data_IF_531016908927
#
_entry.id   IF_531016908927
#
_cell.length_a   1.000
_cell.length_b   1.000
_cell.length_c   1.000
_cell.angle_alpha   90.00
_cell.angle_beta   90.00
_cell.angle_gamma   90.00
#
_symmetry.space_group_name_H-M   'P 1'
#
loop_
_entity.id
_entity.type
_entity.pdbx_description
1 polymer ?
#
# COMPACT_ATOMS: atom_id res chain seq x y z
N UNK A 1 10.97 17.59 -19.49
CA UNK A 1 10.48 16.43 -19.06
C UNK A 1 11.06 15.42 -17.96
N UNK A 2 12.80 15.53 -17.44
CA UNK A 2 13.54 15.17 -16.39
C UNK A 2 13.12 16.12 -15.26
N UNK A 3 13.11 17.52 -15.26
CA UNK A 3 13.02 18.22 -14.32
C UNK A 3 11.71 18.05 -13.76
N UNK A 4 10.43 17.70 -14.51
CA UNK A 4 9.15 17.49 -13.91
C UNK A 4 9.40 16.03 -13.03
N UNK A 5 9.87 15.13 -13.35
CA UNK A 5 9.80 13.99 -12.83
C UNK A 5 10.41 14.17 -11.91
N UNK A 6 12.07 14.63 -11.43
CA UNK A 6 13.02 14.68 -10.47
C UNK A 6 11.35 15.41 -9.67
N UNK A 7 10.88 16.59 -9.46
CA UNK A 7 10.57 17.30 -8.92
C UNK A 7 8.75 16.52 -7.99
N UNK A 8 8.10 15.40 -8.77
CA UNK A 8 7.65 14.94 -8.29
C UNK A 8 7.95 13.65 -7.62
N UNK A 9 9.11 12.96 -8.24
CA UNK A 9 9.73 11.91 -6.70
C UNK A 9 10.02 12.74 -5.59
N UNK A 10 10.59 13.96 -5.75
CA UNK A 10 10.97 14.24 -4.48
C UNK A 10 9.55 15.27 -3.38
N UNK A 11 8.76 15.55 -4.31
CA UNK A 11 7.25 15.17 -3.93
C UNK A 11 6.84 14.06 -3.17
N UNK A 12 6.79 13.20 -3.24
CA UNK A 12 6.34 12.14 -2.66
C UNK A 12 7.15 11.46 -1.94
N UNK A 13 8.55 11.80 -1.55
CA UNK A 13 9.32 11.56 -1.17
C UNK A 13 9.36 12.71 0.72
N UNK A 14 8.78 13.65 0.18
CA UNK A 14 8.92 15.03 1.24
C UNK A 14 7.55 14.47 2.23
N UNK A 15 6.07 14.14 1.57
CA UNK A 15 5.03 13.33 1.68
C UNK A 15 5.59 12.31 2.70
N UNK A 16 5.66 11.18 2.17
CA UNK A 16 6.30 10.22 3.51
C UNK A 16 7.60 10.63 4.24
N UNK A 17 7.71 11.18 4.53
CA UNK A 17 9.04 11.90 5.51
C UNK A 17 8.05 12.86 6.25
N UNK A 18 7.04 13.51 5.84
CA UNK A 18 6.15 14.02 6.78
C UNK A 18 5.78 13.01 7.55
N UNK A 19 4.86 12.41 6.89
CA UNK A 19 3.46 11.45 7.27
C UNK A 19 4.73 10.45 8.67
N UNK A 20 5.95 9.91 8.37
CA UNK A 20 6.58 9.69 9.17
C UNK A 20 6.79 10.18 10.61
N UNK A 21 7.04 11.42 10.02
CA UNK A 21 7.37 13.25 11.45
C UNK A 21 5.99 12.59 12.50
N UNK A 22 4.97 12.90 11.42
CA UNK A 22 3.98 12.94 11.86
C UNK A 22 3.20 11.63 12.99
N UNK A 23 3.47 10.94 12.37
CA UNK A 23 3.49 9.33 13.08
C UNK A 23 3.87 8.89 14.63
N UNK A 24 5.46 9.39 14.80
CA UNK A 24 6.34 9.93 15.64
C UNK A 24 5.82 10.71 16.73
N UNK A 25 4.99 11.56 16.23
CA UNK A 25 4.32 12.93 17.10
C UNK A 25 3.16 12.39 17.67
N UNK A 26 2.27 11.63 16.79
CA UNK A 26 1.09 11.04 17.19
C UNK A 26 1.64 9.73 18.51
N UNK A 27 2.61 9.25 18.36
CA UNK A 27 2.66 8.25 19.39
C UNK A 27 3.06 8.82 20.62
N UNK A 28 3.77 10.13 20.57
CA UNK A 28 3.92 10.71 22.09
C UNK A 28 2.59 11.24 22.37
N UNK A 29 1.38 11.77 21.36
CA UNK A 29 0.19 12.60 22.60
C UNK A 29 -0.65 11.30 22.32
N UNK A 30 -1.03 10.26 21.69
CA UNK A 30 -2.27 9.65 21.78
C UNK A 30 -2.23 8.32 22.51
N UNK A 31 -3.19 7.90 23.08
CA UNK A 31 -2.95 6.68 23.54
C UNK A 31 -3.17 5.60 23.11
N UNK A 32 -2.49 4.29 23.26
CA UNK A 32 -2.74 3.11 22.85
C UNK A 32 -3.63 2.95 21.81
N UNK A 33 -5.37 3.47 22.78
CA UNK A 33 -6.25 3.23 22.53
C UNK A 33 -6.22 3.63 20.70
N UNK A 34 -6.27 4.94 20.98
CA UNK A 34 -6.36 5.86 19.78
C UNK A 34 -5.41 5.38 18.87
N UNK A 35 -4.26 5.33 19.21
CA UNK A 35 -3.25 4.69 17.91
C UNK A 35 -3.71 3.17 17.40
N UNK A 36 -4.47 2.22 18.03
CA UNK A 36 -4.92 1.22 17.33
C UNK A 36 -6.07 1.34 16.97
N UNK A 37 -6.95 2.17 17.17
CA UNK A 37 -8.28 2.89 16.50
C UNK A 37 -7.84 3.48 14.88
N UNK A 38 -7.20 3.97 15.04
CA UNK A 38 -6.09 4.93 14.29
C UNK A 38 -5.36 4.11 13.10
N UNK A 39 -4.90 2.93 13.36
CA UNK A 39 -4.39 2.08 12.85
C UNK A 39 -5.86 1.17 11.92
N UNK A 40 -6.62 0.82 12.77
CA UNK A 40 -7.20 0.07 11.74
C UNK A 40 -8.35 0.59 10.60
N UNK A 41 -8.61 2.41 11.25
CA UNK A 41 -9.07 3.21 10.69
C UNK A 41 -8.00 3.17 8.95
N UNK A 42 -6.73 3.24 9.30
CA UNK A 42 -5.76 3.55 8.32
C UNK A 42 -6.30 1.97 6.88
N UNK A 43 -5.81 0.78 8.04
CA UNK A 43 -5.90 0.28 6.98
C UNK A 43 -7.54 -0.23 6.05
N UNK A 44 -8.55 -0.12 6.48
CA UNK A 44 -10.09 0.31 5.99
C UNK A 44 -9.67 1.23 5.14
N UNK A 45 -9.12 2.58 5.16
CA UNK A 45 -8.44 3.64 4.44
C UNK A 45 -7.84 3.16 3.27
N UNK A 46 -7.14 2.40 3.17
CA UNK A 46 -6.40 1.74 2.39
C UNK A 46 -6.96 0.46 1.84
N UNK A 47 -8.00 -0.46 1.68
CA UNK A 47 -8.52 -1.51 1.43
C UNK A 47 -9.60 -0.36 0.69
N UNK A 48 -9.72 0.46 0.61
CA UNK A 48 -10.95 1.39 -0.20
C UNK A 48 -10.23 1.45 -1.67
N UNK A 49 -8.47 1.79 -1.99
CA UNK A 49 -8.23 2.25 -2.63
C UNK A 49 -8.07 0.46 -3.70
N UNK A 50 -8.29 -0.44 -2.94
CA UNK A 50 -8.93 -1.51 -4.16
C UNK A 50 -10.03 -1.81 -4.81
N UNK A 51 -11.01 -0.81 -4.40
CA UNK A 51 -12.41 -0.77 -5.21
C UNK A 51 -12.57 -0.78 -6.32
N UNK A 52 -11.32 -0.51 -7.29
CA UNK A 52 -11.58 -0.04 -8.77
C UNK A 52 -10.95 -1.51 -9.38
N UNK A 53 -11.27 -2.71 -8.33
CA UNK A 53 -11.35 -4.21 -9.00
C UNK A 53 -10.04 -4.48 -10.23
N UNK A 54 -8.77 -4.01 -10.19
CA UNK A 54 -8.08 -4.18 -11.18
C UNK A 54 -8.04 -3.04 -12.18
N UNK A 55 -9.30 -2.18 -12.20
CA UNK A 55 -9.77 -1.15 -13.79
C UNK A 55 -8.42 -0.43 -14.04
N UNK A 56 -7.77 0.15 -12.73
CA UNK A 56 -7.11 1.28 -12.54
C UNK A 56 -5.54 0.46 -13.24
N UNK A 57 -5.16 -0.37 -13.02
CA UNK A 57 -4.18 -0.83 -13.82
C UNK A 57 -3.95 -1.16 -15.27
N UNK A 58 -5.07 -1.15 -15.62
CA UNK A 58 -5.61 -0.84 -17.35
C UNK A 58 -5.60 0.44 -18.28
N UNK A 59 -5.84 1.63 -17.28
CA UNK A 59 -6.07 2.94 -17.74
C UNK A 59 -4.52 3.02 -18.11
N UNK A 60 -3.37 2.68 -17.24
CA UNK A 60 -2.10 3.10 -17.53
C UNK A 60 -1.60 2.62 -19.56
N UNK A 61 -2.75 1.31 -19.59
CA UNK A 61 -2.51 0.19 -21.26
C UNK A 61 -3.43 0.84 -22.29
N UNK A 62 -4.56 1.57 -21.54
CA UNK A 62 -5.49 1.58 -22.83
C UNK A 62 -5.56 3.13 -23.30
N UNK A 63 -5.55 4.28 -22.34
CA UNK A 63 -5.63 4.98 -22.46
C UNK A 63 -4.31 6.06 -23.38
N UNK A 64 -3.21 5.44 -23.35
CA UNK A 64 -2.46 5.91 -24.64
C UNK A 64 -2.71 5.57 -25.79
N UNK A 65 -3.23 4.98 -26.10
CA UNK A 65 -3.86 4.13 -27.53
C UNK A 65 -4.90 4.38 -27.92
N UNK A 66 -6.05 4.95 -26.85
CA UNK A 66 -7.49 5.30 -26.96
C UNK A 66 -7.94 6.63 -28.02
N UNK A 67 -9.08 6.97 -28.57
CA UNK A 67 -9.26 8.23 -29.03
C UNK A 67 -9.64 9.07 -27.65
N UNK A 68 -9.73 10.46 -27.88
CA UNK A 68 -10.01 11.55 -26.81
C UNK A 68 -11.14 11.13 -25.76
N UNK A 69 -12.36 10.69 -26.94
CA UNK A 69 -13.46 10.41 -26.44
C UNK A 69 -13.81 9.32 -25.16
N UNK A 70 -13.06 7.85 -26.11
CA UNK A 70 -12.56 7.13 -25.50
C UNK A 70 -11.91 6.72 -23.79
N UNK A 71 -10.79 8.02 -24.37
CA UNK A 71 -10.42 8.46 -22.70
C UNK A 71 -11.21 8.26 -21.75
N UNK A 72 -11.74 9.64 -22.06
CA UNK A 72 -13.14 9.82 -21.06
C UNK A 72 -13.69 9.09 -20.43
N UNK A 73 -14.89 8.07 -21.50
CA UNK A 73 -15.29 6.84 -21.21
C UNK A 73 -15.00 6.13 -20.17
N UNK A 74 -13.42 5.71 -20.55
CA UNK A 74 -12.47 4.72 -19.56
C UNK A 74 -12.59 4.96 -18.71
N UNK A 75 -12.19 6.18 -18.31
CA UNK A 75 -11.54 7.01 -16.56
C UNK A 75 -13.60 7.15 -15.95
N UNK A 76 -13.97 7.68 -16.61
CA UNK A 76 -15.42 7.73 -16.30
C UNK A 76 -15.95 6.45 -15.36
N UNK A 77 -16.57 5.80 -16.24
CA UNK A 77 -16.37 4.39 -15.93
C UNK A 77 -15.44 3.53 -15.13
N UNK A 78 -14.45 3.74 -14.71
CA UNK A 78 -13.35 3.42 -13.75
C UNK A 78 -13.41 4.20 -12.72
N UNK A 79 -14.43 5.47 -12.58
CA UNK A 79 -14.15 6.28 -11.48
C UNK A 79 -15.70 5.46 -10.93
N UNK A 80 -16.67 5.42 -11.85
CA UNK A 80 -18.14 5.22 -10.87
C UNK A 80 -18.03 3.84 -10.63
N UNK A 81 -17.48 3.17 -11.13
CA UNK A 81 -17.01 1.38 -10.59
C UNK A 81 -15.99 1.66 -8.86
N UNK A 82 -15.42 1.88 -8.98
CA UNK A 82 -14.53 3.01 -7.73
C UNK A 82 -15.00 3.31 -6.99
N UNK A 83 -16.20 3.90 -7.35
CA UNK A 83 -17.00 4.99 -6.17
C UNK A 83 -17.77 3.94 -5.53
N UNK A 84 -18.86 3.28 -6.29
CA UNK A 84 -19.49 2.01 -6.01
C UNK A 84 -18.72 1.28 -4.96
N UNK A 85 -17.83 0.64 -5.57
CA UNK A 85 -16.49 -0.74 -4.77
C UNK A 85 -16.28 0.45 -3.57
N UNK A 86 -16.45 1.53 -3.38
CA UNK A 86 -15.68 1.82 -1.92
C UNK A 86 -16.16 2.14 -1.28
N UNK A 87 -17.92 2.74 -1.82
CA UNK A 87 -19.05 2.77 -1.16
C UNK A 87 -19.42 1.42 -0.31
N UNK A 88 -19.28 0.41 -0.94
CA UNK A 88 -19.63 -1.10 -0.17
C UNK A 88 -18.30 -1.34 0.45
N UNK A 89 -17.18 -1.03 0.81
CA UNK A 89 -16.18 -1.62 1.39
C UNK A 89 -16.35 -0.34 2.49
N UNK A 90 -17.04 0.78 2.74
CA UNK A 90 -17.11 1.91 3.86
C UNK A 90 -18.50 1.08 5.22
N UNK A 91 -19.54 0.26 3.55
CA UNK A 91 -20.80 0.17 4.53
C UNK A 91 -19.98 -1.24 5.55
N UNK A 92 -19.47 -1.97 4.63
CA UNK A 92 -18.64 -3.33 5.43
C UNK A 92 -17.99 -2.88 6.49
N UNK A 93 -17.29 -1.93 6.47
CA UNK A 93 -16.40 -1.47 7.39
C UNK A 93 -17.14 -1.20 8.78
N UNK A 94 -18.31 0.16 8.60
CA UNK A 94 -19.31 0.27 9.72
C UNK A 94 -19.78 -0.26 9.91
N UNK A 95 -20.35 -1.70 9.45
CA UNK A 95 -21.06 -2.84 10.43
C UNK A 95 -20.03 -3.62 10.84
N UNK A 96 -19.18 -4.19 10.51
CA UNK A 96 -18.33 -5.33 10.73
C UNK A 96 -17.11 -4.28 12.29
N UNK A 97 -17.44 -3.33 12.19
CA UNK A 97 -16.77 -1.95 13.20
C UNK A 97 -17.83 -1.76 14.36
N UNK A 98 -19.35 -1.66 13.99
CA UNK A 98 -19.84 -1.51 15.28
C UNK A 98 -20.01 0.49 15.14
N UNK A 99 -19.77 0.80 14.02
CA UNK A 99 -20.13 1.99 13.71
C UNK A 99 -19.52 3.01 14.32
N UNK A 100 -18.11 2.68 14.44
CA UNK A 100 -16.51 3.51 14.84
C UNK A 100 -16.61 4.46 14.24
N UNK A 101 -16.66 5.54 15.10
CA UNK A 101 -16.40 6.62 13.88
C UNK A 101 -14.74 7.07 13.62
N UNK A 102 -14.26 6.80 14.28
CA UNK A 102 -12.62 7.17 13.61
C UNK A 102 -12.55 6.26 12.77
N UNK A 103 -13.24 4.65 12.21
CA UNK A 103 -12.94 4.04 11.42
C UNK A 103 -14.05 4.89 9.98
N UNK A 104 -15.31 4.64 10.44
CA UNK A 104 -16.21 5.36 9.18
C UNK A 104 -15.85 6.20 8.51
N UNK A 105 -14.87 7.72 9.48
CA UNK A 105 -14.73 9.43 8.80
C UNK A 105 -13.14 8.58 8.17
N UNK A 106 -12.58 8.16 8.53
CA UNK A 106 -11.00 7.52 7.44
C UNK A 106 -11.16 6.88 6.68
N UNK A 107 -12.45 5.69 6.97
CA UNK A 107 -12.66 4.86 5.86
C UNK A 107 -13.36 5.69 4.15
N UNK A 108 -13.92 6.65 4.86
CA UNK A 108 -14.99 7.58 4.16
C UNK A 108 -13.85 8.28 3.26
N UNK A 109 -12.89 8.64 3.78
CA UNK A 109 -11.70 9.86 3.45
C UNK A 109 -11.42 8.97 2.56
N UNK A 110 -11.12 7.46 2.37
CA UNK A 110 -10.33 6.96 1.26
C UNK A 110 -11.36 6.85 -0.16
N UNK A 111 -12.08 7.34 -0.19
CA UNK A 111 -13.02 7.45 -1.05
C UNK A 111 -12.27 8.59 -2.15
N UNK A 112 -12.35 9.28 -1.18
CA UNK A 112 -11.76 10.85 -2.09
C UNK A 112 -10.47 10.20 -2.64
N UNK A 113 -9.21 9.40 -1.80
CA UNK A 113 -8.19 9.18 -2.15
C UNK A 113 -7.90 7.86 -3.39
N UNK A 114 -8.81 7.56 -3.40
CA UNK A 114 -9.37 6.27 -4.30
C UNK A 114 -9.49 7.18 -5.96
N UNK A 115 -10.12 7.80 -5.96
CA UNK A 115 -10.78 8.81 -6.55
C UNK A 115 -9.84 9.83 -7.56
N UNK A 116 -8.78 10.36 -6.55
CA UNK A 116 -7.56 10.97 -6.77
C UNK A 116 -6.87 10.46 -7.46
N UNK A 117 -6.43 8.85 -7.07
CA UNK A 117 -5.42 7.99 -7.38
C UNK A 117 -6.11 7.34 -9.28
N UNK A 118 -7.45 7.26 -9.31
CA UNK A 118 -8.07 6.99 -10.94
C UNK A 118 -7.19 8.48 -11.36
N UNK A 119 -7.64 9.73 -11.33
CA UNK A 119 -7.41 10.61 -12.03
C UNK A 119 -5.87 11.07 -12.28
N UNK A 120 -5.21 10.56 -11.20
CA UNK A 120 -3.86 10.37 -10.87
C UNK A 120 -3.29 9.51 -12.15
N UNK A 121 -3.94 8.00 -12.43
CA UNK A 121 -3.28 7.56 -13.10
C UNK A 121 -4.07 7.92 -14.81
N UNK A 122 -5.24 8.91 -14.77
CA UNK A 122 -5.13 9.42 -16.39
C UNK A 122 -4.04 10.19 -16.43
N UNK A 123 -3.79 11.20 -15.57
CA UNK A 123 -2.87 12.04 -15.71
C UNK A 123 -1.89 11.28 -16.37
N UNK A 124 -0.97 10.43 -15.57
CA UNK A 124 -0.03 9.63 -15.82
C UNK A 124 0.19 9.15 -17.45
N UNK A 125 -0.97 8.66 -17.49
CA UNK A 125 -1.16 8.05 -19.02
C UNK A 125 -1.65 8.67 -19.90
N UNK A 126 -1.83 10.37 -19.83
CA UNK A 126 -1.94 11.31 -20.46
C UNK A 126 -0.82 12.42 -20.71
N UNK A 127 0.53 11.83 -20.29
CA UNK A 127 1.45 12.62 -19.98
C UNK A 127 1.46 13.81 -19.62
N UNK A 128 0.41 14.24 -18.55
CA UNK A 128 -0.12 15.15 -17.83
C UNK A 128 0.88 15.60 -16.72
N UNK A 129 1.94 15.52 -16.79
CA UNK A 129 2.94 15.42 -15.41
C UNK A 129 2.66 16.86 -14.79
N UNK A 130 2.42 17.83 -14.88
CA UNK A 130 1.98 18.93 -14.00
C UNK A 130 0.45 19.25 -13.41
N UNK A 131 -0.35 18.27 -14.19
CA UNK A 131 -1.93 18.26 -13.60
C UNK A 131 -1.31 17.11 -12.70
N UNK A 132 -1.00 16.48 -12.70
CA UNK A 132 -0.09 15.01 -11.73
C UNK A 132 -0.03 15.94 -10.26
N UNK A 133 1.29 16.57 -10.86
CA UNK A 133 1.93 17.06 -9.47
C UNK A 133 1.12 17.95 -8.41
N UNK A 134 -0.26 19.15 -9.55
CA UNK A 134 -0.88 19.89 -8.75
C UNK A 134 -1.92 18.72 -8.41
N UNK A 135 -1.92 17.76 -8.33
CA UNK A 135 -3.27 16.60 -7.75
C UNK A 135 -2.59 16.13 -6.61
N UNK A 136 -1.12 15.60 -6.61
CA UNK A 136 -0.63 15.68 -5.49
C UNK A 136 -0.08 16.18 -4.54
N UNK A 137 -0.01 17.75 -4.66
CA UNK A 137 -0.36 18.84 -3.81
C UNK A 137 -1.26 18.97 -3.20
N UNK A 138 -2.12 19.18 -3.96
CA UNK A 138 -3.52 19.82 -3.53
C UNK A 138 -4.09 18.20 -2.76
N UNK A 139 -4.23 17.15 -3.23
CA UNK A 139 -4.72 16.30 -2.66
C UNK A 139 -4.88 15.38 -1.51
N UNK A 140 -3.06 15.35 -1.54
CA UNK A 140 -2.31 14.70 -0.47
C UNK A 140 -1.56 15.74 0.34
N UNK A 141 -0.85 16.34 -0.03
CA UNK A 141 0.17 16.99 0.75
C UNK A 141 -0.74 17.85 1.62
N UNK A 142 -1.36 19.48 0.65
CA UNK A 142 -2.06 20.24 1.70
C UNK A 142 -3.39 19.78 2.78
N UNK A 143 -3.89 18.47 2.87
CA UNK A 143 -5.42 18.00 3.61
C UNK A 143 -4.28 17.50 5.24
N UNK A 144 -2.83 16.82 4.34
CA UNK A 144 -1.85 16.33 5.60
C UNK A 144 -1.34 17.72 6.61
N UNK A 145 -0.87 18.59 6.10
CA UNK A 145 -0.38 19.89 6.19
C UNK A 145 -1.78 20.73 7.73
N UNK A 146 -2.61 20.71 6.73
CA UNK A 146 -3.97 21.48 7.20
C UNK A 146 -4.34 20.81 8.95
N UNK A 147 -4.44 19.23 8.36
CA UNK A 147 -4.84 18.48 9.55
C UNK A 147 -4.36 18.28 10.88
N UNK A 148 -2.84 18.25 10.27
CA UNK A 148 -1.35 18.14 11.42
C UNK A 148 -1.37 19.41 12.29
N UNK A 149 -2.14 21.01 11.54
CA UNK A 149 -1.61 21.81 11.70
C UNK A 149 -2.84 22.16 13.05
N UNK A 150 -3.68 22.06 12.73
CA UNK A 150 -5.21 21.98 13.63
C UNK A 150 -4.68 20.97 14.78
N UNK A 151 -4.37 20.28 14.78
CA UNK A 151 -4.25 19.35 15.70
C UNK A 151 -2.97 19.90 16.78
N UNK A 152 -1.91 20.36 16.27
CA UNK A 152 -0.99 21.17 17.16
C UNK A 152 -1.44 22.54 17.91
N UNK A 153 -2.32 22.64 16.67
CA UNK A 153 -3.12 23.68 17.76
C UNK A 153 -4.10 23.89 18.82
N UNK A 154 -5.15 22.83 18.57
CA UNK A 154 -5.77 22.23 19.61
C UNK A 154 -5.36 21.15 20.38
N UNK A 155 -4.60 20.29 19.82
CA UNK A 155 -4.05 18.94 21.12
C UNK A 155 -5.36 17.55 20.62
N UNK A 156 -6.39 17.94 20.03
CA UNK A 156 -7.64 17.29 19.88
C UNK A 156 -7.61 16.77 18.85
N UNK A 157 -7.84 14.68 18.68
CA UNK A 157 -7.74 14.09 18.02
C UNK A 157 -9.43 14.12 17.07
N UNK A 158 -10.05 14.45 17.60
CA UNK A 158 -11.34 14.65 17.04
C UNK A 158 -11.11 15.72 15.72
N UNK A 159 -9.96 16.77 15.83
CA UNK A 159 -10.10 17.83 15.76
C UNK A 159 -9.34 17.81 14.50
N UNK A 160 -8.38 16.70 14.43
CA UNK A 160 -7.48 16.04 13.46
C UNK A 160 -8.35 15.29 12.63
N UNK A 161 -8.95 14.29 12.99
CA UNK A 161 -10.19 13.57 11.81
C UNK A 161 -10.81 14.23 11.45
N UNK A 162 -11.89 15.12 12.01
CA UNK A 162 -12.39 15.97 11.15
C UNK A 162 -12.10 16.93 10.36
N UNK A 163 -11.01 17.70 10.75
CA UNK A 163 -9.74 18.30 9.74
C UNK A 163 -9.73 17.80 8.31
N UNK A 164 -9.05 16.56 8.92
CA UNK A 164 -8.93 15.63 7.17
C UNK A 164 -9.87 15.16 6.29
N UNK A 165 -10.97 14.41 6.99
CA UNK A 165 -12.48 14.85 6.16
C UNK A 165 -12.63 15.50 5.13
N UNK A 166 -12.90 16.97 6.43
CA UNK A 166 -12.98 18.04 5.56
C UNK A 166 -12.27 18.57 4.50
N UNK A 167 -11.60 18.26 4.41
CA UNK A 167 -9.46 18.92 3.53
C UNK A 167 -9.92 18.21 2.40
N UNK A 168 -9.98 16.54 2.40
CA UNK A 168 -9.81 15.79 1.43
C UNK A 168 -11.51 16.03 0.63
N UNK A 169 -12.74 16.00 1.64
CA UNK A 169 -14.34 16.80 0.57
C UNK A 169 -13.82 17.72 -0.26
N UNK A 170 -12.97 19.07 0.49
CA UNK A 170 -13.06 20.36 -0.54
C UNK A 170 -11.70 20.20 -1.58
N UNK A 171 -10.88 19.60 -1.58
CA UNK A 171 -10.28 19.29 -2.52
C UNK A 171 -10.51 18.10 -3.55
N UNK A 172 -11.09 17.40 -3.31
CA UNK A 172 -11.84 16.73 -4.00
C UNK A 172 -13.11 17.25 -4.99
N UNK A 173 -13.86 17.85 -4.07
CA UNK A 173 -14.77 19.08 -5.02
C UNK A 173 -14.77 20.27 -6.08
N UNK A 174 -13.03 20.32 -5.61
CA UNK A 174 -12.45 21.35 -6.63
C UNK A 174 -11.80 20.11 -7.72
N UNK A 175 -11.08 19.20 -7.06
CA UNK A 175 -11.30 18.31 -8.68
C UNK A 175 -12.49 17.93 -9.29
N UNK A 176 -13.38 17.70 -8.73
CA UNK A 176 -14.31 17.42 -9.43
C UNK A 176 -14.64 18.35 -10.48
N UNK A 177 -15.02 19.46 -9.98
CA UNK A 177 -15.31 20.83 -10.74
C UNK A 177 -14.33 21.25 -12.05
N UNK A 178 -13.50 21.10 -11.55
CA UNK A 178 -12.33 21.04 -12.42
C UNK A 178 -12.31 20.01 -13.56
N UNK A 179 -12.61 18.74 -13.36
CA UNK A 179 -12.15 17.84 -14.09
C UNK A 179 -13.85 17.62 -14.66
N UNK A 180 -14.62 18.38 -14.18
CA UNK A 180 -16.36 17.66 -14.52
C UNK A 180 -16.40 17.00 -15.80
N UNK A 181 -15.72 17.39 -17.48
CA UNK A 181 -16.05 16.63 -18.40
C UNK A 181 -15.75 15.10 -18.12
N UNK A 182 -14.92 14.41 -17.06
CA UNK A 182 -14.40 12.99 -17.29
C UNK A 182 -15.63 12.23 -16.12
N UNK A 183 -16.56 13.22 -15.79
CA UNK A 183 -18.21 12.77 -14.95
C UNK A 183 -19.17 12.92 -15.98
N UNK A 184 -19.29 13.18 -17.53
CA UNK A 184 -20.29 13.48 -18.09
C UNK A 184 -20.60 12.26 -18.74
N UNK A 185 -20.43 11.42 -18.86
CA UNK A 185 -20.05 10.42 -20.09
C UNK A 185 -20.61 8.59 -19.45
N UNK A 186 -21.27 8.32 -18.23
CA UNK A 186 -21.44 7.04 -18.07
C UNK A 186 -22.97 6.34 -18.57
N UNK A 187 -22.50 5.56 -19.77
CA UNK A 187 -23.60 5.06 -20.77
C UNK A 187 -23.81 3.57 -19.74
N UNK A 188 -24.61 3.16 -19.64
CA UNK A 188 -24.64 1.59 -19.14
C UNK A 188 -23.66 0.46 -20.12
N UNK A 189 -24.28 0.51 -21.10
CA UNK A 189 -23.61 -0.40 -22.39
C UNK A 189 -22.25 -0.44 -22.66
N UNK A 190 -21.39 1.01 -21.86
CA UNK A 190 -20.58 0.76 -22.39
C UNK A 190 -19.12 0.42 -20.80
N UNK A 191 -20.25 0.75 -19.53
CA UNK A 191 -19.82 0.13 -18.78
C UNK A 191 -19.66 -1.66 -18.53
N UNK A 192 -20.01 -2.35 -19.37
CA UNK A 192 -19.90 -3.40 -19.82
C UNK A 192 -19.32 -3.75 -20.43
N UNK A 193 -19.04 -3.36 -21.19
CA UNK A 193 -17.90 -3.42 -22.35
C UNK A 193 -16.65 -3.33 -21.56
N UNK A 194 -16.01 -1.76 -20.90
CA UNK A 194 -15.01 -1.85 -19.93
C UNK A 194 -14.92 -2.85 -18.90
N UNK A 195 -16.10 -2.85 -18.10
CA UNK A 195 -15.34 -4.84 -17.35
C UNK A 195 -15.14 -5.47 -17.93
N UNK A 196 -15.53 -6.03 -19.51
CA UNK A 196 -15.41 -6.99 -19.95
C UNK A 196 -13.64 -7.69 -20.62
N UNK A 197 -13.68 -6.19 -21.35
CA UNK A 197 -12.41 -5.79 -21.78
C UNK A 197 -11.05 -5.14 -20.93
N UNK A 198 -11.68 -4.21 -20.29
CA UNK A 198 -10.35 -3.53 -19.12
C UNK A 198 -10.35 -4.65 -17.97
N UNK A 199 -11.23 -4.44 -17.00
CA UNK A 199 -10.96 -4.66 -15.72
C UNK A 199 -10.79 -6.56 -15.62
N UNK A 200 -11.51 -7.15 -16.28
CA UNK A 200 -11.29 -8.45 -16.68
C UNK A 200 -9.73 -8.91 -16.78
N UNK A 201 -8.78 -8.46 -17.75
CA UNK A 201 -7.37 -8.61 -18.20
C UNK A 201 -6.51 -8.23 -16.89
N UNK A 202 -7.22 -7.13 -16.51
CA UNK A 202 -6.30 -6.45 -15.11
C UNK A 202 -6.57 -7.16 -13.96
N UNK A 203 -7.74 -7.87 -14.13
CA UNK A 203 -8.16 -9.32 -12.50
C UNK A 203 -6.75 -9.68 -12.05
N UNK A 204 -5.92 -10.06 -12.65
CA UNK A 204 -4.54 -10.91 -12.19
C UNK A 204 -3.78 -10.01 -11.45
N UNK A 205 -3.89 -9.23 -12.30
CA UNK A 205 -2.75 -7.58 -11.30
C UNK A 205 -3.29 -7.40 -9.91
N UNK A 206 -5.07 -7.41 -10.18
CA UNK A 206 -5.41 -6.97 -8.95
C UNK A 206 -5.69 -7.79 -7.89
N UNK A 207 -5.62 -9.33 -8.29
CA UNK A 207 -5.68 -9.82 -7.17
C UNK A 207 -4.33 -10.01 -6.51
N UNK A 208 -2.93 -10.22 -7.38
CA UNK A 208 -1.67 -9.90 -6.78
C UNK A 208 -1.72 -9.36 -5.94
N UNK A 209 -1.81 -7.59 -6.34
CA UNK A 209 -1.97 -6.23 -5.81
C UNK A 209 -3.00 -6.22 -4.07
N UNK A 210 -3.78 -6.89 -4.10
CA UNK A 210 -4.77 -7.37 -3.05
C UNK A 210 -4.37 -8.32 -1.97
N UNK A 211 -3.30 -9.59 -2.78
CA UNK A 211 -2.76 -10.77 -1.78
C UNK A 211 -1.39 -9.78 -1.08
N UNK A 212 -0.97 -9.28 -1.71
CA UNK A 212 0.27 -8.52 -1.20
C UNK A 212 -0.51 -7.38 0.08
N UNK A 213 -0.92 -7.09 -0.28
CA UNK A 213 -1.86 -5.83 0.65
C UNK A 213 -2.45 -6.48 1.95
N UNK A 214 -3.18 -7.77 1.82
CA UNK A 214 -3.94 -8.56 2.76
C UNK A 214 -2.40 -9.15 3.61
N UNK A 215 -1.56 -10.03 3.11
CA UNK A 215 -0.32 -10.47 4.03
C UNK A 215 0.29 -9.27 4.84
N UNK A 216 0.59 -8.08 4.33
CA UNK A 216 1.36 -6.88 5.33
C UNK A 216 0.21 -6.28 5.95
N UNK A 217 -1.20 -6.37 6.06
CA UNK A 217 -2.25 -5.64 7.16
C UNK A 217 -2.79 -6.72 7.68
N UNK A 218 -3.39 -8.07 7.28
CA UNK A 218 -4.24 -9.28 7.81
C UNK A 218 -4.08 -8.93 10.05
N UNK A 219 -2.98 -8.93 10.10
CA UNK A 219 -2.68 -9.36 11.57
C UNK A 219 -3.43 -8.62 12.33
N UNK A 220 -3.32 -6.83 11.65
CA UNK A 220 -4.59 -5.81 12.34
C UNK A 220 -5.06 -6.47 12.85
N UNK A 221 -6.09 -7.02 11.55
CA UNK A 221 -7.65 -7.46 11.97
C UNK A 221 -8.12 -8.56 12.93
N UNK A 222 -6.83 -9.38 12.69
CA UNK A 222 -7.15 -10.20 13.65
C UNK A 222 -6.62 -10.18 15.20
N UNK A 223 -5.32 -9.03 15.35
CA UNK A 223 -5.20 -8.25 16.83
C UNK A 223 -6.41 -7.44 17.66
N UNK A 224 -6.95 -7.18 16.57
CA UNK A 224 -8.23 -5.75 17.07
C UNK A 224 -9.50 -7.08 17.43
N UNK A 225 -9.40 -8.20 16.61
CA UNK A 225 -10.42 -8.88 16.97
C UNK A 225 -10.43 -10.08 18.51
N UNK A 226 -9.26 -10.30 18.40
CA UNK A 226 -8.51 -11.28 19.55
C UNK A 226 -8.45 -10.54 20.54
N UNK A 227 -7.64 -9.56 20.62
CA UNK A 227 -6.85 -8.87 22.00
C UNK A 227 -7.09 -7.15 22.03
N UNK A 228 -8.26 -6.57 21.29
CA UNK A 228 -8.26 -5.65 21.23
C UNK A 228 -7.70 -4.25 20.73
N UNK A 229 -8.31 -3.03 20.99
CA UNK A 229 -7.83 -1.85 20.53
C UNK A 229 -6.69 -1.04 20.91
N UNK A 230 -6.24 -1.46 21.87
CA UNK A 230 -5.07 -1.20 23.01
C UNK A 230 -4.09 -2.19 22.44
N UNK A 231 -4.13 -3.21 22.37
CA UNK A 231 -2.78 -4.50 22.02
C UNK A 231 -2.47 -4.04 20.32
N UNK A 232 -3.65 -3.75 19.32
CA UNK A 232 -3.53 -3.18 18.30
C UNK A 232 -2.58 -1.50 18.31
N UNK A 233 -2.84 -0.80 19.17
CA UNK A 233 -2.15 0.39 19.56
C UNK A 233 -0.66 0.06 19.77
N UNK A 234 -0.62 -0.92 20.61
CA UNK A 234 1.33 -1.57 21.00
C UNK A 234 1.77 -2.17 19.69
N UNK A 235 0.73 -2.77 18.87
CA UNK A 235 1.54 -3.37 18.00
C UNK A 235 1.76 -2.55 16.67
N UNK A 236 1.18 -1.61 16.45
CA UNK A 236 1.00 -0.24 15.65
C UNK A 236 2.86 0.31 15.82
N UNK A 237 3.12 0.49 17.00
CA UNK A 237 4.07 1.46 17.65
C UNK A 237 5.01 0.27 16.74
N UNK A 238 5.43 -0.75 17.68
CA UNK A 238 6.27 -1.68 17.40
C UNK A 238 6.31 -1.93 15.84
N UNK A 239 5.44 -1.77 14.83
CA UNK A 239 5.44 -1.87 13.58
C UNK A 239 5.81 -0.32 13.10
N UNK A 240 6.10 0.50 13.30
CA UNK A 240 6.24 1.96 13.14
C UNK A 240 7.79 1.24 12.29
N UNK A 241 8.65 1.01 12.77
CA UNK A 241 10.08 1.51 12.28
C UNK A 241 10.10 0.62 10.95
N UNK A 242 9.43 -1.20 11.01
CA UNK A 242 8.83 -1.85 10.09
C UNK A 242 8.55 -1.07 8.79
N UNK A 243 7.10 -0.30 8.68
CA UNK A 243 6.82 0.61 7.76
C UNK A 243 7.43 1.46 7.33
N UNK A 244 8.41 1.90 8.31
CA UNK A 244 9.12 3.19 7.75
C UNK A 244 10.17 3.18 6.71
N UNK A 245 10.76 1.79 7.05
CA UNK A 245 11.71 0.74 6.84
C UNK A 245 11.07 0.18 5.21
N UNK A 246 9.73 0.02 4.90
CA UNK A 246 9.88 -0.09 3.86
C UNK A 246 9.63 0.86 2.66
N UNK A 247 10.34 1.83 3.01
CA UNK A 247 10.46 2.63 1.77
C UNK A 247 11.42 2.10 0.82
N UNK A 248 12.89 1.25 1.57
CA UNK A 248 13.88 1.00 1.12
C UNK A 248 13.73 -0.59 -0.26
N UNK A 249 12.48 -1.16 0.27
CA UNK A 249 12.36 -2.13 -0.94
C UNK A 249 11.73 -1.48 -2.25
N UNK A 250 10.82 -0.64 -1.72
CA UNK A 250 9.69 -0.21 -3.01
C UNK A 250 11.06 1.14 -3.49
N UNK A 251 11.72 1.19 -2.81
CA UNK A 251 13.12 2.61 -3.78
C UNK A 251 14.19 1.57 -4.95
N UNK A 252 14.46 0.59 -3.82
CA UNK A 252 15.47 -0.68 -4.65
C UNK A 252 14.43 -0.90 -6.04
N UNK A 253 13.22 -1.34 -5.76
CA UNK A 253 12.25 -1.76 -6.89
C UNK A 253 12.07 -0.51 -7.88
N UNK A 254 12.07 0.57 -7.48
CA UNK A 254 11.68 1.15 -8.83
C UNK A 254 13.13 1.58 -9.22
N UNK A 255 14.31 1.98 -8.65
CA UNK A 255 15.31 2.08 -9.44
C UNK A 255 16.11 0.99 -10.46
N UNK A 256 16.02 -0.41 -9.93
CA UNK A 256 16.46 -1.35 -10.02
C UNK A 256 15.44 -2.15 -11.62
N UNK A 257 14.08 -1.62 -11.49
CA UNK A 257 13.08 -2.21 -12.39
C UNK A 257 13.49 -2.13 -13.84
N UNK A 258 13.95 -1.21 -14.68
CA UNK A 258 14.12 -1.50 -15.76
C UNK A 258 15.73 -2.14 -16.22
N UNK A 259 16.59 -1.94 -15.27
CA UNK A 259 17.84 -2.93 -15.65
C UNK A 259 17.58 -4.40 -15.23
N UNK A 260 16.68 -4.67 -14.30
CA UNK A 260 16.58 -6.01 -13.89
C UNK A 260 15.33 -6.84 -15.08
N UNK A 261 14.44 -6.50 -15.39
CA UNK A 261 13.30 -7.05 -16.28
C UNK A 261 14.14 -6.84 -17.92
N UNK A 262 14.90 -5.68 -17.94
CA UNK A 262 15.78 -5.94 -19.56
C UNK A 262 16.76 -7.34 -19.66
N UNK A 263 17.60 -7.26 -18.16
CA UNK A 263 18.52 -8.39 -18.40
C UNK A 263 18.11 -9.75 -17.89
N UNK A 264 16.43 -9.86 -17.34
CA UNK A 264 16.32 -10.69 -17.32
C UNK A 264 15.56 -11.46 -18.37
N UNK A 265 14.96 -10.43 -19.37
CA UNK A 265 14.47 -11.08 -20.91
C UNK A 265 15.80 -11.18 -21.50
N UNK A 266 16.85 -10.73 -21.98
CA UNK A 266 17.76 -10.92 -22.63
C UNK A 266 18.78 -11.85 -22.01
N UNK A 267 18.98 -12.76 -21.29
CA UNK A 267 19.47 -13.33 -20.30
C UNK A 267 19.58 -14.69 -20.11
N UNK A 268 18.09 -14.55 -19.32
CA UNK A 268 17.30 -15.62 -18.97
C UNK A 268 17.70 -15.57 -17.24
N UNK A 269 18.32 -16.72 -16.39
CA UNK A 269 18.08 -16.41 -15.47
C UNK A 269 19.61 -16.40 -15.30
N UNK A 270 19.67 -14.60 -14.44
CA UNK A 270 20.97 -14.41 -13.37
C UNK A 270 19.93 -13.67 -12.38
N UNK A 271 21.20 -14.53 -11.58
CA UNK A 271 20.73 -14.31 -9.92
C UNK A 271 21.66 -12.66 -10.09
N UNK A 272 20.94 -12.02 -9.81
CA UNK A 272 21.67 -10.28 -9.44
C UNK A 272 22.28 -10.64 -8.35
N UNK A 273 23.36 -11.11 -8.11
CA UNK A 273 23.88 -11.27 -6.77
C UNK A 273 24.49 -10.21 -6.10
N UNK A 274 25.11 -9.09 -7.39
CA UNK A 274 25.53 -7.95 -6.69
C UNK A 274 24.61 -6.99 -6.35
N UNK A 275 23.41 -7.29 -7.19
CA UNK A 275 21.97 -5.96 -6.54
C UNK A 275 21.75 -6.75 -5.20
N UNK A 276 21.43 -7.99 -5.19
CA UNK A 276 21.07 -8.66 -3.82
C UNK A 276 21.58 -8.48 -2.36
N UNK A 277 23.39 -7.78 -2.93
CA UNK A 277 24.10 -8.22 -1.57
C UNK A 277 23.91 -6.59 -1.09
N UNK A 278 23.92 -5.70 -2.26
CA UNK A 278 23.91 -4.21 -2.01
C UNK A 278 22.60 -3.70 -1.47
N UNK A 279 21.74 -4.36 -1.66
CA UNK A 279 20.52 -4.31 -1.12
C UNK A 279 20.14 -4.67 0.65
N UNK A 280 20.78 -5.92 -0.15
CA UNK A 280 21.05 -6.38 1.73
C UNK A 280 21.46 -5.46 2.54
N UNK A 281 22.74 -5.15 2.40
CA UNK A 281 23.63 -4.20 2.90
C UNK A 281 22.72 -3.04 3.26
N UNK A 282 22.53 -2.34 2.42
CA UNK A 282 21.79 -1.12 2.81
C UNK A 282 21.04 -1.37 3.61
N UNK A 283 19.43 -2.42 3.51
CA UNK A 283 18.52 -2.65 4.36
C UNK A 283 19.31 -3.32 5.80
N UNK A 284 20.23 -4.01 5.67
CA UNK A 284 20.69 -4.08 7.32
C UNK A 284 21.03 -2.91 7.65
N UNK A 285 22.12 -2.06 7.33
CA UNK A 285 22.24 -0.87 7.60
C UNK A 285 21.04 -0.22 7.92
N UNK A 286 19.86 0.20 7.45
CA UNK A 286 18.53 0.73 7.65
C UNK A 286 17.93 0.39 8.61
N UNK A 287 18.30 -1.09 8.80
CA UNK A 287 17.64 -1.71 10.00
C UNK A 287 18.30 -1.40 11.95
N UNK A 288 19.57 -1.57 11.33
CA UNK A 288 20.32 -1.27 12.63
C UNK A 288 20.16 0.47 12.92
N UNK A 289 20.31 1.35 12.20
CA UNK A 289 20.16 2.81 12.43
C UNK A 289 18.76 3.04 12.65
N UNK A 290 17.42 2.48 12.30
CA UNK A 290 16.36 2.90 12.83
C UNK A 290 16.04 2.33 13.99
N UNK A 291 16.35 0.65 13.99
CA UNK A 291 16.41 0.40 15.89
C UNK A 291 16.83 1.37 16.82
N UNK A 292 18.00 1.22 16.43
CA UNK A 292 18.95 2.90 16.98
C UNK A 292 18.11 4.07 17.86
N UNK A 293 17.77 4.56 16.38
CA UNK A 293 16.51 5.96 16.63
C UNK A 293 15.48 5.82 16.95
N UNK A 294 14.86 4.33 17.22
CA UNK A 294 13.58 4.08 17.41
C UNK A 294 13.49 3.57 19.06
N UNK A 295 14.76 3.36 19.49
CA UNK A 295 14.67 3.16 20.84
C UNK A 295 14.57 3.78 22.01
N UNK A 296 15.91 4.62 21.32
CA UNK A 296 16.16 6.29 21.84
C UNK A 296 15.13 7.05 21.69
N UNK A 297 14.60 7.06 20.68
CA UNK A 297 12.48 8.01 20.65
C UNK A 297 11.65 7.43 21.67
N UNK A 298 11.45 6.19 21.50
CA UNK A 298 10.75 5.07 22.46
C UNK A 298 10.44 5.29 23.83
N UNK A 299 12.06 5.29 24.21
CA UNK A 299 12.36 5.30 25.66
C UNK A 299 12.58 6.88 26.18
N UNK A 300 12.63 7.64 25.40
CA UNK A 300 12.69 9.27 26.04
C UNK A 300 11.48 10.32 25.74
N UNK A 301 10.82 9.66 24.80
CA UNK A 301 9.91 10.83 24.28
C UNK A 301 8.57 9.98 24.72
N UNK A 302 8.25 8.52 25.22
CA UNK A 302 6.93 7.93 25.04
C UNK A 302 6.66 7.11 26.04
N UNK A 303 5.81 6.57 26.37
CA UNK A 303 5.76 5.86 27.72
C UNK A 303 5.83 4.04 27.51
N UNK A 304 5.96 4.26 25.85
CA UNK A 304 5.88 2.86 25.40
C UNK A 304 7.81 2.15 25.56
N UNK A 305 8.59 2.61 26.35
CA UNK A 305 9.67 1.64 25.99
C UNK A 305 9.88 0.21 26.45
N UNK A 306 8.93 0.05 27.08
CA UNK A 306 8.82 -1.93 27.29
C UNK A 306 8.82 -2.32 25.94
N UNK A 307 8.26 -1.43 24.60
CA UNK A 307 7.90 -2.38 23.53
C UNK A 307 9.53 -2.22 22.68
N UNK A 308 10.70 -1.63 22.87
CA UNK A 308 11.82 -1.66 22.35
C UNK A 308 12.05 -3.06 21.47
N UNK A 309 12.20 -3.93 22.86
CA UNK A 309 12.97 -5.24 21.87
C UNK A 309 11.88 -6.09 20.77
N UNK A 310 10.82 -6.07 20.86
CA UNK A 310 9.55 -6.16 20.08
C UNK A 310 10.07 -5.19 18.66
N UNK A 311 10.16 -4.45 18.70
CA UNK A 311 10.42 -3.30 17.57
C UNK A 311 11.79 -3.91 16.87
N UNK A 312 12.39 -4.31 17.45
CA UNK A 312 13.82 -5.46 16.23
C UNK A 312 13.31 -6.28 16.29
N UNK A 313 12.46 -7.17 16.45
CA UNK A 313 11.70 -8.26 15.93
C UNK A 313 11.39 -7.78 14.61
N UNK A 314 10.23 -6.87 14.58
CA UNK A 314 9.53 -6.29 13.41
C UNK A 314 10.50 -5.47 12.33
N UNK A 315 11.07 -4.96 12.58
CA UNK A 315 12.08 -4.40 11.57
C UNK A 315 13.13 -5.77 10.97
N UNK A 316 13.08 -6.95 11.50
CA UNK A 316 14.11 -8.17 10.72
C UNK A 316 13.05 -8.76 9.46
N UNK A 317 11.66 -8.38 9.45
CA UNK A 317 10.71 -8.62 8.47
C UNK A 317 10.79 -7.65 6.93
N UNK A 318 11.97 -6.54 7.22
CA UNK A 318 12.09 -5.91 5.82
C UNK A 318 13.48 -6.80 5.24
N UNK A 319 14.15 -7.21 5.89
CA UNK A 319 15.40 -7.89 4.79
C UNK A 319 14.71 -8.53 3.93
N UNK A 320 13.95 -9.88 4.62
CA UNK A 320 13.25 -10.75 3.30
C UNK A 320 12.19 -9.77 2.43
N UNK A 321 11.72 -9.08 2.86
CA UNK A 321 10.84 -8.21 1.75
C UNK A 321 11.39 -7.55 0.83
N UNK A 322 12.73 -6.84 1.25
CA UNK A 322 13.68 -5.95 0.46
C UNK A 322 14.31 -6.58 -0.80
N UNK A 323 14.57 -8.25 -0.21
CA UNK A 323 14.92 -8.99 -1.32
C UNK A 323 14.12 -9.73 -2.11
N UNK A 324 12.94 -9.79 -1.83
CA UNK A 324 11.07 -10.11 -2.34
C UNK A 324 11.21 -9.15 -3.90
N UNK A 325 11.52 -7.60 -3.37
CA UNK A 325 11.39 -6.35 -4.06
C UNK A 325 12.05 -7.34 -5.54
N UNK A 326 13.54 -7.55 -5.53
CA UNK A 326 14.30 -7.74 -6.69
C UNK A 326 13.78 -8.42 -7.24
N UNK A 327 13.45 -9.93 -6.71
CA UNK A 327 13.35 -11.17 -7.49
C UNK A 327 11.46 -10.90 -7.92
N UNK A 328 10.65 -10.68 -6.81
CA UNK A 328 9.65 -9.77 -8.12
C UNK A 328 9.78 -9.13 -9.50
N UNK A 329 10.90 -8.48 -9.89
CA UNK A 329 10.99 -7.75 -11.31
C UNK A 329 12.05 -8.81 -11.61
N UNK A 330 12.43 -9.56 -11.16
CA UNK A 330 13.40 -11.22 -12.33
C UNK A 330 11.70 -11.88 -12.73
N UNK A 331 10.67 -11.74 -11.66
CA UNK A 331 10.12 -13.25 -11.88
C UNK A 331 9.19 -12.61 -13.30
N UNK A 332 8.54 -10.81 -12.92
CA UNK A 332 8.13 -10.41 -14.20
C UNK A 332 8.86 -10.50 -15.67
N UNK A 333 10.24 -9.97 -15.47
CA UNK A 333 10.85 -10.28 -16.83
C UNK A 333 10.88 -11.85 -17.74
N UNK A 334 10.80 -12.95 -16.39
CA UNK A 334 10.41 -13.63 -16.81
C UNK A 334 9.52 -14.45 -17.11
N UNK A 335 8.11 -13.59 -17.38
CA UNK A 335 6.69 -13.47 -17.62
C UNK A 335 6.42 -14.69 -16.73
N UNK A 336 6.77 -14.60 -15.61
CA UNK A 336 6.04 -15.66 -14.69
C UNK A 336 5.17 -14.77 -13.71
N UNK A 337 4.07 -14.07 -14.09
CA UNK A 337 2.90 -13.48 -13.69
C UNK A 337 2.25 -14.54 -12.92
N UNK A 338 1.72 -15.48 -13.27
CA UNK A 338 0.57 -16.23 -12.81
C UNK A 338 1.77 -17.04 -11.29
N UNK A 339 2.87 -17.49 -11.83
CA UNK A 339 3.71 -18.02 -10.14
C UNK A 339 3.91 -16.93 -9.26
N UNK A 340 3.96 -15.47 -9.92
CA UNK A 340 3.70 -14.73 -8.58
C UNK A 340 2.67 -14.71 -8.11
N UNK A 341 1.21 -15.02 -8.91
CA UNK A 341 0.05 -14.80 -7.97
C UNK A 341 -0.19 -16.37 -7.04
N UNK A 342 0.38 -17.31 -7.79
CA UNK A 342 0.20 -18.33 -6.86
C UNK A 342 1.14 -18.40 -5.88
N UNK A 343 2.27 -17.70 -5.58
CA UNK A 343 2.83 -17.62 -4.66
C UNK A 343 2.26 -16.53 -3.14
N UNK A 344 2.13 -15.44 -3.93
CA UNK A 344 1.07 -14.77 -2.61
C UNK A 344 0.04 -14.93 -2.58
N UNK A 345 -0.81 -15.76 -3.10
CA UNK A 345 -1.85 -16.34 -2.66
C UNK A 345 -1.98 -17.82 -1.58
N UNK A 346 -0.67 -18.01 -2.09
CA UNK A 346 -0.34 -19.33 -1.16
C UNK A 346 -0.05 -19.08 0.10
N UNK A 347 0.33 -17.99 -0.03
CA UNK A 347 0.84 -17.24 1.63
C UNK A 347 -0.25 -16.51 1.97
N UNK A 348 -0.86 -15.99 1.10
CA UNK A 348 -2.09 -15.32 2.24
C UNK A 348 -2.54 -16.81 2.75
N UNK A 349 -3.15 -17.21 2.05
CA UNK A 349 -3.84 -18.51 3.00
C UNK A 349 -3.52 -19.10 4.22
N UNK A 350 -2.23 -19.49 3.81
CA UNK A 350 -1.09 -20.10 5.29
C UNK A 350 -1.11 -19.19 6.08
N UNK A 351 -1.59 -17.97 5.89
CA UNK A 351 -1.13 -16.54 6.80
C UNK A 351 -2.16 -16.77 7.44
N UNK A 352 -3.79 -16.68 7.09
CA UNK A 352 -4.98 -16.78 7.32
C UNK A 352 -5.61 -18.06 7.98
N UNK A 353 -5.12 -18.99 7.74
CA UNK A 353 -5.04 -20.25 8.14
C UNK A 353 -4.32 -20.07 9.43
N UNK A 354 -3.15 -18.99 9.81
CA UNK A 354 -1.71 -19.31 11.07
C UNK A 354 -2.93 -18.37 12.13
N UNK A 355 -3.50 -17.33 11.69
CA UNK A 355 -4.05 -15.99 12.28
C UNK A 355 -5.67 -16.77 12.69
N UNK A 356 -5.77 -17.35 12.08
CA UNK A 356 -7.09 -18.20 12.43
C UNK A 356 -7.33 -19.41 13.64
N UNK A 357 -6.14 -19.93 13.62
CA UNK A 357 -6.13 -21.14 14.68
C UNK A 357 -6.25 -20.91 16.27
N UNK A 358 -5.33 -19.64 16.54
CA UNK A 358 -5.76 -19.27 17.79
C UNK A 358 -7.07 -18.47 17.95
N UNK A 359 -8.01 -18.43 17.11
CA UNK A 359 -9.55 -17.54 17.69
C UNK A 359 -10.07 -19.13 17.70
N UNK A 360 -9.88 -20.42 16.72
CA UNK A 360 -10.38 -21.44 16.93
C UNK A 360 -10.31 -22.15 18.41
N UNK A 361 -9.44 -22.07 18.99
CA UNK A 361 -8.80 -23.09 20.48
C UNK A 361 -8.65 -21.83 21.08
N UNK A 362 -9.52 -20.18 21.09
CA UNK A 362 -9.06 -20.00 22.25
C UNK A 362 -8.28 -19.31 22.66
N UNK A 363 -6.80 -19.52 21.85
CA UNK A 363 -5.59 -19.77 22.81
C UNK A 363 -5.26 -18.03 22.45
N UNK A 364 -5.05 -17.47 23.97
CA UNK A 364 -4.42 -16.12 23.68
C UNK A 364 -3.29 -15.68 23.62
N UNK A 365 -2.20 -15.64 22.47
CA UNK A 365 -0.79 -15.28 21.79
C UNK A 365 -0.84 -13.43 22.17
N UNK A 366 0.49 -13.51 22.52
CA UNK A 366 0.93 -12.18 22.56
C UNK A 366 1.44 -11.77 21.60
N UNK A 367 1.35 -10.10 21.44
CA UNK A 367 2.25 -9.68 20.02
C UNK A 367 3.04 -10.59 19.31
N UNK A 368 4.35 -11.35 20.04
CA UNK A 368 5.57 -11.76 19.43
C UNK A 368 4.62 -13.06 18.15
N UNK A 369 3.84 -13.45 18.45
CA UNK A 369 2.94 -14.20 17.37
C UNK A 369 2.79 -13.92 16.37
N UNK A 370 2.04 -12.48 15.92
CA UNK A 370 1.70 -11.90 14.69
C UNK A 370 3.12 -11.37 14.56
N UNK A 371 4.21 -10.97 15.17
CA UNK A 371 5.61 -10.53 14.83
C UNK A 371 6.74 -11.42 13.87
N UNK A 372 6.41 -12.42 14.65
CA UNK A 372 7.35 -14.12 14.35
C UNK A 372 6.73 -14.46 12.65
N UNK A 373 5.08 -14.13 12.92
CA UNK A 373 4.72 -14.56 11.21
C UNK A 373 4.80 -13.55 10.16
N UNK A 374 5.29 -12.06 10.80
CA UNK A 374 5.40 -11.23 9.74
C UNK A 374 6.60 -11.60 9.10
N UNK A 375 7.56 -11.87 9.68
CA UNK A 375 8.83 -12.44 9.61
C UNK A 375 9.22 -14.06 8.89
N UNK A 376 8.43 -14.50 9.03
CA UNK A 376 7.98 -16.08 8.53
C UNK A 376 7.04 -15.89 7.06
N UNK A 377 6.38 -14.77 6.73
CA UNK A 377 5.79 -14.52 5.77
C UNK A 377 6.30 -13.49 4.57
N UNK A 378 7.27 -12.79 4.72
CA UNK A 378 8.48 -12.38 4.08
C UNK A 378 9.55 -13.44 3.70
N UNK A 379 10.12 -14.34 4.45
CA UNK A 379 10.67 -15.35 3.76
C UNK A 379 10.15 -16.30 2.80
N UNK A 380 8.68 -16.91 3.31
CA UNK A 380 7.58 -17.71 2.53
C UNK A 380 7.54 -17.03 1.26
N UNK A 381 7.39 -15.63 1.11
CA UNK A 381 7.25 -15.32 -0.47
C UNK A 381 8.76 -14.99 -0.98
N UNK A 382 10.09 -14.89 -0.25
CA UNK A 382 11.28 -14.42 -0.80
C UNK A 382 11.32 -15.92 -1.45
N UNK A 383 11.15 -17.09 -0.63
CA UNK A 383 11.65 -18.60 -1.26
C UNK A 383 10.88 -19.38 -1.93
N UNK A 384 9.71 -18.78 -2.06
CA UNK A 384 8.82 -18.98 -3.13
C UNK A 384 8.74 -18.70 -4.62
N UNK A 385 9.64 -17.37 -4.84
CA UNK A 385 9.81 -16.30 -5.84
C UNK A 385 11.05 -17.02 -6.49
N UNK A 386 12.36 -17.63 -5.53
CA UNK A 386 13.50 -18.37 -5.82
C UNK A 386 12.66 -19.40 -6.58
N UNK A 387 12.09 -20.09 -5.77
CA UNK A 387 11.88 -21.82 -6.04
C UNK A 387 11.32 -21.31 -7.39
N UNK A 388 10.74 -20.66 -8.12
CA UNK A 388 9.69 -20.80 -9.41
C UNK A 388 11.01 -20.55 -10.40
N UNK A 389 11.95 -19.53 -10.21
CA UNK A 389 13.16 -19.11 -10.75
C UNK A 389 13.96 -20.24 -11.04
N UNK A 390 13.93 -21.15 -9.41
CA UNK A 390 15.20 -22.27 -9.89
C UNK A 390 14.48 -23.64 -10.86
N UNK A 391 12.90 -23.80 -10.84
CA UNK A 391 12.23 -24.88 -11.68
C UNK A 391 12.17 -23.82 -12.88
N UNK A 392 12.07 -22.82 -13.56
CA UNK A 392 11.86 -22.64 -15.14
C UNK A 392 12.51 -23.01 -16.14
N UNK A 393 13.86 -23.58 -15.78
CA UNK A 393 14.73 -24.12 -16.60
C UNK A 393 14.22 -24.84 -18.21
N UNK A 394 12.88 -25.60 -17.90
CA UNK A 394 12.47 -26.16 -18.98
C UNK A 394 11.34 -25.41 -20.14
N UNK A 395 11.17 -24.22 -19.94
CA UNK A 395 10.16 -24.03 -20.56
C UNK A 395 10.47 -22.63 -21.65
N UNK A 396 12.12 -21.85 -21.88
CA UNK A 396 12.62 -21.42 -22.47
C UNK A 396 13.17 -21.61 -23.82
N UNK A 397 13.62 -23.08 -23.86
CA UNK A 397 14.31 -24.14 -24.40
C UNK A 397 13.67 -24.26 -25.65
N UNK A 398 12.14 -24.40 -25.60
CA UNK A 398 11.38 -24.71 -26.00
C UNK A 398 10.49 -23.97 -27.50
N UNK A 399 11.06 -22.55 -26.86
CA UNK A 399 11.15 -20.95 -27.89
C UNK A 399 11.22 -20.69 -28.61
N UNK A 400 12.28 -21.34 -28.74
CA UNK A 400 13.64 -20.81 -30.08
C UNK A 400 13.48 -21.72 -31.35
N UNK A 401 12.84 -23.15 -31.20
CA UNK A 401 12.55 -24.01 -32.17
C UNK A 401 11.30 -23.76 -32.96
#
# INVERSE_FOLDING_TARGET
MFKKGLIYIVLNYTIQFLNIIFNLLLMKYLSSYQLGSLTLARTWQQLVDYSHLGARFSLDRYIPVAEDEEKKYLVATVLFTTFLGSLFILLVAVVLNDADIVVSILTASGIFIAVGNIVKAYYRATNSLTKMLKLVFYNQLVPLLISIGLYFYTLDFNVYLISLIFSYLFFSLILFYRERELFHFIKYERIKKVIKEIALPSFLLFVNSLMIFLYLVMDRFFIDYSSGREELGHYSIILFAFTALMIIPATVAELLFVKIIKQSCEAGKRFFLRETLITLGITVLGVVVANFCMDYFVQRFTSYGFLTGKMHIATLAVIPFSLTAIYYHVMNGLDLRKEIVIVNLVVCIILALYYTYPLLFKLNYGLDYYLYAKVATGWLVFLGYIFFILFHKNIVLNKTT
#
